data_IF_722567789444
#
_entry.id   IF_722567789444
#
_cell.length_a   1.000
_cell.length_b   1.000
_cell.length_c   1.000
_cell.angle_alpha   90.00
_cell.angle_beta   90.00
_cell.angle_gamma   90.00
#
_symmetry.space_group_name_H-M   'P 1'
#
loop_
_entity.id
_entity.type
_entity.pdbx_description
1 polymer ?
#
# COMPACT_ATOMS: atom_id res chain seq x y z
N UNK A 1 -20.84 20.18 -7.80
CA UNK A 1 -19.27 20.52 -7.58
C UNK A 1 -19.21 19.12 -6.69
N UNK A 2 -17.91 18.05 -7.39
CA UNK A 2 -17.39 17.24 -6.48
C UNK A 2 -16.48 17.68 -5.82
N UNK A 3 -16.14 16.95 -4.52
CA UNK A 3 -15.08 17.33 -3.72
C UNK A 3 -14.10 16.18 -4.16
N UNK A 4 -12.86 17.07 -4.73
CA UNK A 4 -11.77 16.47 -4.98
C UNK A 4 -10.75 17.13 -4.25
N UNK A 5 -9.91 16.38 -3.83
CA UNK A 5 -8.60 16.13 -2.97
C UNK A 5 -7.61 16.94 -4.29
N UNK A 6 -7.29 17.78 -4.00
CA UNK A 6 -6.00 18.72 -5.28
C UNK A 6 -6.45 17.57 -6.49
N UNK A 7 -7.36 16.77 -7.05
CA UNK A 7 -7.78 15.99 -7.87
C UNK A 7 -7.33 14.88 -7.82
N UNK A 8 -6.50 14.18 -7.25
CA UNK A 8 -5.84 13.06 -6.95
C UNK A 8 -6.41 12.11 -6.95
N UNK A 9 -7.12 11.57 -6.20
CA UNK A 9 -8.53 10.52 -5.92
C UNK A 9 -8.61 10.20 -7.50
N UNK A 10 -9.90 11.17 -8.27
CA UNK A 10 -9.78 10.96 -9.81
C UNK A 10 -9.30 11.06 -10.54
N UNK A 11 -8.20 11.77 -10.75
CA UNK A 11 -7.27 11.75 -11.81
C UNK A 11 -6.08 10.14 -11.92
N UNK A 12 -6.03 10.08 -10.47
CA UNK A 12 -5.20 8.45 -10.30
C UNK A 12 -6.51 7.46 -11.01
N UNK A 13 -7.24 7.60 -10.77
CA UNK A 13 -8.25 6.19 -10.97
C UNK A 13 -8.71 6.69 -12.58
N UNK A 14 -8.48 7.84 -13.50
CA UNK A 14 -8.77 8.29 -15.16
C UNK A 14 -7.92 7.84 -15.30
N UNK A 15 -6.48 7.88 -14.98
CA UNK A 15 -4.99 7.34 -15.52
C UNK A 15 -4.92 6.00 -15.20
N UNK A 16 -5.27 4.95 -14.45
CA UNK A 16 -5.35 4.11 -14.06
C UNK A 16 -6.34 3.04 -15.11
N UNK A 17 -7.31 3.76 -15.28
CA UNK A 17 -7.98 2.99 -16.34
C UNK A 17 -8.04 3.26 -17.65
N UNK A 18 -7.56 4.40 -18.02
CA UNK A 18 -6.63 4.42 -19.03
C UNK A 18 -5.60 3.54 -19.32
N UNK A 19 -4.35 3.34 -18.38
CA UNK A 19 -3.44 2.28 -18.32
C UNK A 19 -3.92 0.57 -18.64
N UNK A 20 -5.15 0.45 -18.24
CA UNK A 20 -5.96 -1.09 -18.06
C UNK A 20 -6.50 -1.39 -19.48
N UNK A 21 -6.76 -0.10 -20.41
CA UNK A 21 -7.66 0.16 -21.29
C UNK A 21 -6.38 -0.13 -23.12
N UNK A 22 -5.37 0.63 -22.33
CA UNK A 22 -4.41 0.26 -23.24
C UNK A 22 -3.10 -0.87 -23.03
N UNK A 23 -3.63 -1.44 -21.65
CA UNK A 23 -2.75 -2.96 -21.32
C UNK A 23 -3.30 -4.38 -22.51
N UNK A 24 -4.34 -4.12 -23.11
CA UNK A 24 -5.00 -4.93 -24.07
C UNK A 24 -3.96 -4.48 -25.36
N UNK A 25 -3.65 -3.54 -25.78
CA UNK A 25 -3.18 -3.05 -26.98
C UNK A 25 -1.75 -3.01 -27.45
N UNK A 26 -0.97 -2.23 -26.40
CA UNK A 26 -0.30 -2.10 -25.87
C UNK A 26 0.53 -2.46 -24.50
N UNK A 27 0.63 -3.94 -24.24
CA UNK A 27 0.89 -4.30 -23.00
C UNK A 27 2.33 -3.79 -22.33
N UNK A 28 3.55 -3.84 -23.51
CA UNK A 28 4.67 -3.19 -23.22
C UNK A 28 5.53 -2.05 -22.80
N UNK A 29 4.04 -0.86 -22.87
CA UNK A 29 4.17 0.41 -22.11
C UNK A 29 3.10 0.37 -21.29
N UNK A 30 2.82 -0.53 -20.93
CA UNK A 30 1.68 -0.07 -19.55
C UNK A 30 2.14 -0.82 -17.99
N UNK A 31 1.44 -0.60 -17.42
CA UNK A 31 1.72 -1.24 -15.89
C UNK A 31 0.59 -2.14 -15.29
N UNK A 32 0.41 -2.62 -14.74
CA UNK A 32 -0.76 -3.09 -13.80
C UNK A 32 -1.01 -2.41 -13.09
N UNK A 33 -2.37 -2.45 -11.90
CA UNK A 33 -3.22 -1.76 -11.16
C UNK A 33 -2.38 -0.88 -10.08
N UNK A 34 -2.57 0.30 -9.86
CA UNK A 34 -2.07 1.45 -9.01
C UNK A 34 -2.97 0.80 -7.82
N UNK A 35 -1.79 0.94 -6.37
CA UNK A 35 -2.25 1.49 -5.23
C UNK A 35 -2.21 2.61 -5.19
N UNK A 36 -3.44 3.51 -4.94
CA UNK A 36 -3.77 5.32 -4.46
C UNK A 36 -3.58 5.21 -3.23
N UNK A 37 -3.29 6.88 -2.91
CA UNK A 37 -2.79 6.93 -1.83
C UNK A 37 -4.06 7.69 -0.90
N UNK A 38 -3.62 7.60 0.09
CA UNK A 38 -4.79 8.28 1.19
C UNK A 38 -4.41 9.51 2.34
N UNK A 39 -5.04 10.83 1.92
CA UNK A 39 -4.67 11.70 2.62
C UNK A 39 -4.94 11.92 4.08
N UNK A 40 -4.88 12.39 5.40
CA UNK A 40 -5.66 12.00 6.33
C UNK A 40 -5.35 13.73 6.89
N UNK A 41 -6.29 14.00 7.36
CA UNK A 41 -5.84 16.08 8.55
C UNK A 41 -5.87 15.21 9.78
N UNK A 42 -5.14 15.39 10.32
CA UNK A 42 -5.01 15.57 11.85
C UNK A 42 -5.31 17.04 12.32
N UNK A 43 -6.01 17.24 13.45
CA UNK A 43 -6.28 18.63 14.01
C UNK A 43 -6.88 18.39 15.69
N UNK A 44 -6.39 19.83 16.30
CA UNK A 44 -6.68 19.44 18.25
C UNK A 44 -6.16 21.06 18.42
N UNK A 45 -6.10 21.13 19.60
CA UNK A 45 -6.05 22.26 20.22
C UNK A 45 -4.96 21.66 21.46
N UNK A 46 -4.03 22.09 21.64
CA UNK A 46 -2.71 22.07 22.87
C UNK A 46 -3.44 22.48 23.98
N UNK A 47 -3.11 21.63 25.07
CA UNK A 47 -3.01 22.63 26.77
C UNK A 47 -2.88 23.82 26.64
N UNK A 48 -2.30 25.21 26.01
CA UNK A 48 -1.91 26.01 26.00
C UNK A 48 -2.91 26.44 24.64
N UNK A 49 -3.94 26.32 24.49
CA UNK A 49 -5.11 27.05 23.75
C UNK A 49 -4.75 26.95 22.26
N UNK A 50 -3.72 26.67 21.99
CA UNK A 50 -2.98 26.78 20.56
C UNK A 50 -3.54 25.89 19.60
N UNK A 51 -4.34 26.13 18.67
CA UNK A 51 -4.75 24.94 17.12
C UNK A 51 -3.60 24.66 16.89
N UNK A 52 -3.45 23.60 16.04
CA UNK A 52 -2.88 22.71 15.42
C UNK A 52 -3.75 21.90 14.31
N UNK A 53 -2.71 21.89 12.80
CA UNK A 53 -3.30 21.22 12.05
C UNK A 53 -1.86 20.34 11.42
N UNK A 54 -1.97 18.90 11.53
CA UNK A 54 -1.32 18.07 10.42
C UNK A 54 -1.87 17.64 8.82
N UNK A 55 -1.51 17.67 7.97
CA UNK A 55 -1.59 16.65 7.03
C UNK A 55 -0.71 16.10 6.70
N UNK A 56 -1.17 14.78 6.35
CA UNK A 56 -0.43 13.31 5.87
C UNK A 56 -0.89 12.86 4.75
N UNK A 57 0.30 12.18 3.93
CA UNK A 57 -0.23 11.33 2.71
C UNK A 57 0.23 9.95 3.06
N UNK A 58 -0.57 8.96 3.03
CA UNK A 58 0.12 7.63 3.32
C UNK A 58 -0.10 7.22 1.72
N UNK A 59 1.57 6.64 1.40
CA UNK A 59 1.81 6.19 -0.19
C UNK A 59 1.25 4.82 -0.63
N UNK A 60 0.26 5.03 -1.65
CA UNK A 60 -0.22 3.50 -2.18
C UNK A 60 1.62 3.20 -2.70
N UNK A 61 1.00 2.75 -3.73
CA UNK A 61 2.30 1.89 -4.87
C UNK A 61 1.79 1.72 -6.32
N UNK A 62 3.03 1.29 -6.69
CA UNK A 62 2.60 1.48 -8.44
C UNK A 62 2.28 -0.50 -8.68
N UNK A 63 1.74 -0.77 -9.78
CA UNK A 63 1.63 -1.89 -10.10
C UNK A 63 2.81 -2.44 -10.99
N UNK A 64 2.58 -3.28 -11.21
CA UNK A 64 4.36 -4.00 -11.90
C UNK A 64 4.09 -4.04 -13.35
N UNK A 65 4.86 -3.90 -14.05
CA UNK A 65 5.76 -3.50 -15.31
C UNK A 65 5.46 -5.25 -16.43
N UNK A 66 6.11 -5.05 -17.21
CA UNK A 66 6.37 -6.12 -17.96
C UNK A 66 7.58 -6.81 -17.51
N UNK A 67 8.73 -5.78 -17.06
CA UNK A 67 9.87 -5.84 -16.84
C UNK A 67 10.52 -5.63 -15.71
N UNK A 68 9.75 -5.23 -14.55
CA UNK A 68 9.99 -4.78 -13.34
C UNK A 68 8.56 -4.64 -12.79
N UNK A 69 9.20 -4.81 -11.33
CA UNK A 69 8.46 -5.23 -10.28
C UNK A 69 7.32 -3.42 -9.85
N UNK A 70 6.79 -3.44 -9.30
CA UNK A 70 6.24 -1.89 -8.94
C UNK A 70 7.11 -1.26 -7.84
N UNK A 71 7.13 0.05 -7.49
CA UNK A 71 7.25 0.64 -6.53
C UNK A 71 6.71 0.55 -5.30
N UNK A 72 7.09 0.22 -4.20
CA UNK A 72 6.81 0.11 -2.68
C UNK A 72 6.58 1.68 -2.18
N UNK A 73 5.51 1.36 -1.40
CA UNK A 73 4.96 2.82 -0.64
C UNK A 73 5.76 3.97 -1.19
N UNK A 74 5.11 4.13 -2.57
CA UNK A 74 5.31 5.50 -3.41
C UNK A 74 4.20 6.13 -3.62
N UNK A 75 4.34 7.51 -3.96
CA UNK A 75 3.37 8.29 -4.53
C UNK A 75 3.02 8.13 -5.68
N UNK A 76 1.53 8.08 -6.07
CA UNK A 76 1.15 7.37 -7.76
C UNK A 76 0.88 8.73 -8.68
N UNK A 77 0.69 8.42 -9.77
CA UNK A 77 0.75 9.26 -11.22
C UNK A 77 0.48 10.82 -11.22
N UNK A 78 0.12 11.31 -10.35
CA UNK A 78 0.08 12.93 -10.00
C UNK A 78 0.04 13.08 -9.12
N UNK A 79 0.99 12.81 -7.67
CA UNK A 79 1.62 13.59 -6.94
C UNK A 79 3.12 12.71 -7.03
N UNK A 80 4.16 13.99 -6.31
CA UNK A 80 6.05 14.33 -5.98
C UNK A 80 5.62 14.40 -4.37
N UNK A 81 5.01 14.12 -3.90
CA UNK A 81 5.50 14.43 -2.49
C UNK A 81 6.71 13.54 -1.48
N UNK A 82 6.75 14.03 -0.71
CA UNK A 82 7.87 13.31 0.11
C UNK A 82 7.35 12.90 1.74
N UNK A 83 7.75 12.09 2.55
CA UNK A 83 7.11 12.12 3.93
C UNK A 83 7.93 13.02 4.60
N UNK A 84 6.86 13.71 5.60
CA UNK A 84 8.39 14.10 6.38
C UNK A 84 8.27 13.30 7.36
N UNK A 85 9.35 13.62 8.15
CA UNK A 85 10.42 13.05 9.38
C UNK A 85 9.46 12.59 10.13
N UNK A 86 9.81 11.50 11.03
CA UNK A 86 9.02 11.48 12.26
C UNK A 86 9.46 11.97 13.21
N UNK A 87 10.71 12.62 13.21
CA UNK A 87 11.15 13.41 14.35
C UNK A 87 10.53 14.72 14.25
N UNK A 88 10.12 15.20 12.99
CA UNK A 88 9.85 16.34 12.97
C UNK A 88 8.07 16.68 13.43
N UNK A 89 7.52 15.41 13.04
CA UNK A 89 5.97 15.43 13.20
C UNK A 89 6.06 15.40 14.77
N UNK A 90 6.41 14.79 15.47
CA UNK A 90 6.26 14.24 16.48
C UNK A 90 7.03 15.35 17.67
N UNK A 91 7.85 16.21 17.00
CA UNK A 91 8.35 17.24 17.65
C UNK A 91 7.46 18.48 17.34
N UNK A 92 6.75 18.66 17.02
CA UNK A 92 5.92 19.67 16.15
C UNK A 92 4.09 19.89 16.43
N UNK A 93 3.89 18.29 16.60
CA UNK A 93 2.06 17.66 16.88
C UNK A 93 2.35 17.05 17.76
N UNK A 94 1.06 17.26 18.95
CA UNK A 94 0.91 16.25 19.87
C UNK A 94 0.17 14.72 19.15
N UNK A 95 1.45 14.20 18.21
CA UNK A 95 1.55 12.95 17.76
C UNK A 95 2.56 12.06 17.80
N UNK A 96 2.19 10.80 17.77
CA UNK A 96 3.16 9.81 17.82
C UNK A 96 3.03 8.61 16.81
N UNK A 97 4.12 8.39 15.95
CA UNK A 97 3.85 7.33 15.15
C UNK A 97 4.53 6.42 15.75
N UNK A 98 3.22 5.16 15.61
CA UNK A 98 3.95 3.87 16.42
C UNK A 98 4.06 2.98 15.64
N UNK A 99 3.79 2.99 14.11
CA UNK A 99 4.47 2.52 12.84
C UNK A 99 4.63 2.81 11.63
N UNK A 100 5.32 2.94 11.00
CA UNK A 100 5.53 3.12 9.66
C UNK A 100 6.85 1.73 8.61
N UNK A 101 5.93 1.20 8.37
CA UNK A 101 6.22 -0.45 7.29
C UNK A 101 5.32 -0.62 6.64
N UNK A 102 6.48 -1.88 5.80
CA UNK A 102 5.44 -2.16 4.42
C UNK A 102 4.97 -3.58 4.97
N UNK A 103 3.76 -3.40 4.20
CA UNK A 103 2.73 -4.81 4.23
C UNK A 103 3.27 -5.98 3.79
N UNK A 104 3.57 -7.08 4.85
CA UNK A 104 4.25 -8.26 4.51
C UNK A 104 3.15 -9.29 3.16
N UNK A 105 3.29 -9.98 2.81
CA UNK A 105 1.93 -10.86 2.21
C UNK A 105 1.05 -10.51 1.26
N UNK A 106 1.15 -8.77 0.85
CA UNK A 106 0.28 -8.14 0.47
C UNK A 106 0.54 -7.72 -0.97
N UNK A 107 1.42 -7.86 -1.81
CA UNK A 107 2.00 -7.76 -2.99
C UNK A 107 0.88 -8.49 -4.08
N UNK A 108 0.55 -7.64 -5.43
CA UNK A 108 -0.10 -8.92 -6.77
C UNK A 108 1.16 -9.69 -7.02
N UNK A 109 0.94 -10.67 -6.44
CA UNK A 109 1.80 -11.36 -7.43
C UNK A 109 2.06 -11.66 -8.71
N UNK A 110 3.31 -12.25 -9.26
CA UNK A 110 3.70 -12.23 -11.09
C UNK A 110 4.74 -12.37 -10.83
N UNK A 111 5.19 -12.65 -12.16
CA UNK A 111 7.02 -12.96 -12.62
C UNK A 111 7.24 -11.18 -12.39
N UNK A 112 6.59 -10.22 -12.57
CA UNK A 112 6.76 -8.94 -11.66
C UNK A 112 6.07 -8.95 -10.86
N UNK A 113 6.30 -8.52 -9.76
CA UNK A 113 5.23 -8.31 -8.66
C UNK A 113 4.63 -6.74 -8.45
N UNK A 114 3.08 -6.54 -7.78
CA UNK A 114 3.19 -5.39 -7.82
C UNK A 114 3.81 -4.72 -6.69
N UNK A 115 3.72 -3.47 -6.19
CA UNK A 115 4.61 -2.74 -5.08
C UNK A 115 3.61 -2.83 -4.54
N UNK A 116 4.52 -3.07 -3.05
CA UNK A 116 3.91 -3.12 -1.75
C UNK A 116 3.15 -1.96 -0.70
N UNK A 117 2.19 -1.38 -0.57
CA UNK A 117 1.77 -0.37 0.04
C UNK A 117 2.54 -0.71 1.69
N UNK A 118 2.42 0.78 2.28
CA UNK A 118 2.89 0.77 3.53
C UNK A 118 1.14 0.88 4.64
N UNK A 119 2.11 0.66 5.64
CA UNK A 119 1.05 0.81 7.43
C UNK A 119 1.54 1.83 7.80
N UNK A 120 1.15 2.75 7.85
CA UNK A 120 1.41 4.24 8.87
C UNK A 120 0.08 3.96 10.36
N UNK A 121 0.81 3.88 11.39
CA UNK A 121 0.01 3.93 12.28
C UNK A 121 0.15 5.49 13.09
N UNK A 122 -0.76 6.26 13.59
CA UNK A 122 -0.16 7.81 14.42
C UNK A 122 -1.92 7.17 15.66
N UNK A 123 -0.85 7.92 16.68
CA UNK A 123 -1.52 7.85 17.20
C UNK A 123 -1.77 9.19 18.33
N UNK A 124 -2.48 9.61 19.08
CA UNK A 124 -2.93 11.31 19.17
C UNK A 124 -2.36 10.78 20.72
N UNK A 125 -1.48 12.20 21.02
CA UNK A 125 -0.78 12.31 22.49
C UNK A 125 -1.81 13.24 23.44
N UNK A 126 -3.08 14.05 22.79
CA UNK A 126 -3.69 14.62 23.23
C UNK A 126 -4.84 14.57 22.74
N UNK A 127 -6.41 15.02 22.87
CA UNK A 127 -7.69 14.90 22.21
C UNK A 127 -7.68 15.51 21.02
N UNK A 128 -8.17 15.05 19.76
CA UNK A 128 -7.89 15.52 18.62
C UNK A 128 -9.34 15.18 17.32
N UNK A 129 -9.23 15.59 16.48
CA UNK A 129 -9.59 14.99 15.34
C UNK A 129 -9.38 14.77 14.01
N UNK A 130 -9.47 13.78 13.54
CA UNK A 130 -9.07 13.14 12.16
C UNK A 130 -10.24 13.13 11.21
N UNK A 131 -9.63 13.45 9.48
CA UNK A 131 -10.45 13.60 8.46
C UNK A 131 -9.48 12.99 7.74
N UNK A 132 -10.02 11.86 6.99
CA UNK A 132 -9.60 10.87 5.82
C UNK A 132 -10.43 11.32 4.62
N UNK A 133 -9.35 11.36 3.59
CA UNK A 133 -9.81 10.81 2.55
C UNK A 133 -9.06 9.98 1.60
N UNK A 134 -9.48 8.90 0.63
CA UNK A 134 -8.80 7.52 -0.06
C UNK A 134 -9.82 7.43 -0.61
N UNK A 135 -8.68 6.18 -1.30
CA UNK A 135 -9.59 5.07 -2.65
C UNK A 135 -8.63 3.91 -2.21
N UNK A 136 -9.19 2.83 -2.74
CA UNK A 136 -8.72 1.47 -2.69
C UNK A 136 -9.43 0.77 -1.75
N UNK A 137 -10.17 1.16 -1.01
CA UNK A 137 -10.41 0.00 0.45
C UNK A 137 -11.45 -0.90 -0.29
N UNK A 138 -12.47 -0.69 -1.41
CA UNK A 138 -13.28 -1.95 -1.61
C UNK A 138 -12.94 -2.33 -3.16
N UNK A 139 -11.99 -2.12 -4.19
CA UNK A 139 -11.59 -2.60 -5.30
C UNK A 139 -10.12 -2.54 -5.03
N UNK A 140 -9.60 -4.01 -5.58
CA UNK A 140 -8.06 -4.18 -5.44
C UNK A 140 -7.46 -3.65 -6.55
N UNK A 141 -5.97 -2.95 -6.51
CA UNK A 141 -5.58 -2.59 -7.66
C UNK A 141 -5.33 -4.11 -8.92
N UNK A 142 -6.02 -3.94 -10.13
CA UNK A 142 -6.04 -5.31 -10.87
C UNK A 142 -3.96 -5.21 -11.59
N UNK A 143 -4.62 -6.97 -11.62
CA UNK A 143 -3.23 -7.58 -12.31
C UNK A 143 -3.51 -7.62 -13.55
N UNK A 144 -2.56 -8.37 -14.27
CA UNK A 144 -2.65 -8.13 -15.91
C UNK A 144 -1.20 -9.35 -16.16
N UNK A 145 -2.04 -9.92 -17.54
CA UNK A 145 -1.15 -11.37 -18.21
C UNK A 145 -1.09 -12.12 -17.37
N UNK A 146 -1.73 -12.72 -16.26
CA UNK A 146 -1.56 -13.58 -15.28
C UNK A 146 -1.33 -13.39 -14.32
N UNK A 147 -0.79 -12.06 -13.96
CA UNK A 147 -0.35 -11.75 -12.55
C UNK A 147 -1.48 -11.49 -11.74
N UNK A 148 -1.66 -11.85 -10.38
CA UNK A 148 -2.58 -11.69 -9.40
C UNK A 148 -3.11 -9.83 -8.91
N UNK A 149 -4.82 -9.89 -8.91
CA UNK A 149 -4.65 -8.43 -8.15
C UNK A 149 -4.08 -8.15 -6.79
N UNK A 150 -3.94 -6.81 -6.94
CA UNK A 150 -2.99 -6.30 -5.43
C UNK A 150 -3.81 -6.43 -4.03
N UNK A 151 -3.39 -5.89 -2.76
CA UNK A 151 -4.04 -5.86 -1.67
C UNK A 151 -5.47 -4.69 -1.58
N UNK A 152 -6.29 -4.74 -1.48
CA UNK A 152 -7.06 -2.89 -1.11
C UNK A 152 -5.97 -2.52 0.24
N UNK A 153 -6.53 -0.98 0.50
CA UNK A 153 -5.83 -0.69 1.66
C UNK A 153 -7.05 -0.74 2.39
N UNK A 154 -6.91 0.03 3.73
CA UNK A 154 -8.09 0.02 5.14
C UNK A 154 -7.36 1.40 5.77
N UNK A 155 -8.59 1.82 6.39
CA UNK A 155 -8.63 2.25 7.40
C UNK A 155 -8.91 1.75 9.10
N UNK A 156 -8.03 1.87 10.08
CA UNK A 156 -8.64 0.93 10.99
C UNK A 156 -8.33 2.12 12.39
N UNK A 157 -9.41 2.32 13.02
CA UNK A 157 -9.54 3.17 14.17
C UNK A 157 -9.67 2.01 15.38
N UNK A 158 -8.32 1.93 16.23
CA UNK A 158 -8.05 1.49 17.67
C UNK A 158 -8.79 -0.83 17.21
N UNK A 159 -7.82 -0.85 16.13
CA UNK A 159 -8.35 -2.04 16.12
C UNK A 159 -9.62 -2.57 15.60
N UNK A 160 -10.47 -1.76 15.36
CA UNK A 160 -12.25 -1.74 14.85
C UNK A 160 -12.08 -1.97 12.98
N UNK A 161 -11.95 -2.98 12.18
CA UNK A 161 -12.29 -3.28 10.85
C UNK A 161 -13.68 -3.53 10.88
N UNK A 162 -14.21 -2.96 10.62
CA UNK A 162 -15.34 -3.13 9.84
C UNK A 162 -15.46 -3.20 8.61
N UNK A 163 -14.84 -4.68 8.79
CA UNK A 163 -15.24 -5.41 7.40
C UNK A 163 -16.40 -5.60 5.64
N UNK A 164 -17.39 -5.36 6.60
CA UNK A 164 -18.78 -4.91 5.62
C UNK A 164 -19.04 -3.59 4.94
N UNK A 165 -18.33 -2.68 5.53
CA UNK A 165 -18.14 -1.38 5.17
C UNK A 165 -16.39 -0.66 5.44
N UNK A 166 -15.60 -0.90 4.56
CA UNK A 166 -14.02 -0.73 4.75
C UNK A 166 -13.85 0.47 4.31
N UNK A 167 -13.66 1.48 4.85
CA UNK A 167 -13.65 2.55 4.81
C UNK A 167 -12.20 3.48 4.19
N UNK A 168 -12.89 4.65 3.19
CA UNK A 168 -11.83 4.85 2.96
C UNK A 168 -11.86 6.52 3.42
N UNK A 169 -13.13 6.74 3.53
CA UNK A 169 -13.00 8.64 3.55
C UNK A 169 -13.82 8.38 5.13
N UNK A 170 -13.55 9.42 6.19
CA UNK A 170 -13.58 10.00 7.05
C UNK A 170 -13.78 11.00 7.58
N UNK A 171 -14.92 11.85 7.63
CA UNK A 171 -15.11 13.00 8.12
C UNK A 171 -14.91 13.84 9.73
N UNK A 172 -13.96 14.35 10.66
CA UNK A 172 -14.42 14.66 11.16
C UNK A 172 -14.52 14.44 12.83
N UNK A 173 -13.94 12.66 12.60
CA UNK A 173 -13.85 11.83 13.97
C UNK A 173 -13.38 12.69 15.21
N UNK A 174 -13.92 12.57 16.11
CA UNK A 174 -13.41 12.66 17.38
C UNK A 174 -12.25 11.58 17.73
N UNK A 175 -11.01 11.54 18.74
CA UNK A 175 -10.03 11.26 18.95
C UNK A 175 -10.16 11.54 20.79
N UNK A 176 -9.49 10.76 21.33
CA UNK A 176 -9.02 11.11 22.45
C UNK A 176 -7.61 10.36 22.59
N UNK A 177 -6.97 11.18 23.57
CA UNK A 177 -5.80 10.96 24.02
C UNK A 177 -5.11 9.07 23.71
N UNK A 178 -4.10 8.94 23.59
CA UNK A 178 -4.09 7.69 23.45
C UNK A 178 -5.03 6.96 22.28
N UNK A 179 -5.35 7.40 21.50
CA UNK A 179 -6.27 6.77 20.62
C UNK A 179 -5.09 6.49 19.29
N UNK A 180 -5.71 5.54 18.42
CA UNK A 180 -4.21 5.53 17.47
C UNK A 180 -5.87 5.30 16.17
N UNK A 181 -5.20 5.94 14.73
CA UNK A 181 -5.34 5.62 13.92
C UNK A 181 -4.40 4.97 12.73
N UNK A 182 -4.78 4.02 11.86
CA UNK A 182 -3.84 2.79 11.43
C UNK A 182 -4.65 3.40 9.78
N UNK A 183 -3.67 3.62 8.68
CA UNK A 183 -3.89 3.66 7.47
C UNK A 183 -3.13 2.56 6.68
N UNK A 184 -3.34 1.76 6.08
CA UNK A 184 -3.20 0.66 5.53
C UNK A 184 -3.15 1.42 3.98
N UNK A 185 -2.29 0.94 3.01
CA UNK A 185 -1.64 1.41 1.60
C UNK A 185 -2.32 0.51 0.81
N UNK A 186 -2.64 0.46 -0.43
CA UNK A 186 -3.22 -0.64 -1.21
C UNK A 186 -2.10 -1.04 -1.65
N UNK A 187 -2.16 -2.20 -2.45
CA UNK A 187 -0.91 -2.83 -2.85
C UNK A 187 -1.20 -3.10 -4.15
N UNK A 188 -0.10 -2.50 -5.63
CA UNK A 188 -0.18 -3.02 -6.85
C UNK A 188 -0.61 -4.42 -7.10
N UNK A 189 -1.15 -4.43 -8.39
CA UNK A 189 -1.38 -5.63 -9.18
C UNK A 189 -0.24 -6.33 -9.81
N UNK A 190 0.13 -7.40 -9.66
CA UNK A 190 1.28 -8.34 -10.34
C UNK A 190 0.99 -8.16 -12.51
N UNK A 191 1.90 -8.31 -12.63
CA UNK A 191 2.10 -8.84 -13.74
C UNK A 191 2.79 -9.96 -14.38
N UNK A 192 2.00 -10.62 -15.74
CA UNK A 192 2.45 -12.25 -15.42
C UNK A 192 2.16 -13.38 -14.94
N UNK A 193 2.61 -14.73 -14.81
CA UNK A 193 2.49 -15.56 -13.74
C UNK A 193 3.30 -15.43 -13.15
N UNK A 194 3.09 -16.11 -11.78
CA UNK A 194 3.67 -15.61 -10.42
C UNK A 194 4.61 -16.71 -10.60
N UNK A 195 4.57 -18.12 -10.82
CA UNK A 195 5.34 -19.74 -11.03
C UNK A 195 6.38 -18.79 -12.02
N UNK A 196 6.49 -17.71 -13.22
CA UNK A 196 7.49 -17.74 -14.04
C UNK A 196 8.63 -16.78 -12.83
N UNK A 197 8.24 -16.09 -11.88
CA UNK A 197 8.99 -15.49 -11.22
C UNK A 197 10.00 -15.68 -10.74
N UNK A 198 11.55 -14.72 -11.07
CA UNK A 198 13.02 -15.89 -10.57
C UNK A 198 12.83 -16.46 -9.27
N UNK A 199 13.33 -17.45 -8.72
CA UNK A 199 13.39 -18.21 -8.15
C UNK A 199 14.36 -17.12 -7.13
N UNK A 200 15.17 -16.44 -7.36
CA UNK A 200 16.15 -15.65 -6.44
C UNK A 200 15.77 -14.31 -6.50
N UNK A 201 15.12 -13.97 -7.27
CA UNK A 201 14.20 -13.04 -6.71
C UNK A 201 13.21 -12.71 -5.76
N UNK A 202 12.34 -14.26 -5.99
CA UNK A 202 11.65 -14.67 -4.91
C UNK A 202 12.09 -15.05 -3.06
N UNK A 203 13.14 -14.85 -3.20
CA UNK A 203 13.77 -15.65 -2.27
C UNK A 203 14.71 -13.98 -1.58
N UNK A 204 14.92 -13.26 -2.39
CA UNK A 204 15.12 -11.59 -1.84
C UNK A 204 14.25 -11.13 -1.87
N UNK A 205 13.18 -11.14 -2.17
CA UNK A 205 11.73 -10.96 -1.55
C UNK A 205 11.25 -11.67 0.23
N UNK A 206 11.43 -12.49 0.25
CA UNK A 206 11.54 -13.09 1.83
C UNK A 206 12.59 -12.87 2.39
N UNK A 207 13.52 -12.46 2.34
CA UNK A 207 15.27 -11.71 2.87
C UNK A 207 14.91 -10.54 2.99
N UNK A 208 14.06 -9.57 2.55
CA UNK A 208 13.40 -8.23 2.36
C UNK A 208 12.24 -8.41 3.73
N UNK A 209 11.85 -9.14 3.94
CA UNK A 209 10.29 -9.48 4.44
C UNK A 209 9.35 -8.66 4.00
N UNK A 210 9.30 -8.95 2.95
CA UNK A 210 8.05 -8.57 1.84
C UNK A 210 6.60 -9.76 1.84
N UNK A 211 7.61 -10.94 1.71
CA UNK A 211 6.76 -12.23 1.85
C UNK A 211 7.71 -13.20 2.12
N UNK A 212 6.44 -14.01 3.22
CA UNK A 212 6.78 -15.28 4.13
C UNK A 212 7.48 -16.65 3.38
N UNK A 213 7.63 -17.29 3.79
CA UNK A 213 8.33 -18.31 3.12
C UNK A 213 7.30 -19.48 2.73
N UNK A 214 6.50 -19.80 3.34
CA UNK A 214 5.11 -19.85 3.06
C UNK A 214 4.25 -19.43 1.69
N UNK A 215 4.31 -18.08 1.53
CA UNK A 215 3.63 -17.30 0.42
C UNK A 215 4.73 -17.70 -0.60
N UNK A 216 6.18 -18.28 -0.47
CA UNK A 216 7.12 -17.97 -1.81
C UNK A 216 6.69 -19.76 -2.53
N UNK A 217 6.49 -20.39 -1.21
CA UNK A 217 6.23 -21.75 -1.85
C UNK A 217 4.74 -21.70 -2.43
N UNK A 218 3.89 -21.25 -1.64
CA UNK A 218 2.22 -21.60 -2.23
C UNK A 218 1.75 -20.78 -3.37
N UNK A 219 2.22 -19.05 -3.66
CA UNK A 219 2.12 -18.86 -4.70
C UNK A 219 3.19 -18.35 -6.12
N UNK A 220 4.87 -18.90 -5.57
CA UNK A 220 5.47 -18.50 -6.84
C UNK A 220 6.47 -20.06 -6.91
N UNK A 221 5.95 -21.19 -6.11
CA UNK A 221 6.30 -22.06 -6.30
C UNK A 221 7.86 -22.50 -6.13
N UNK A 222 8.28 -21.33 -5.01
CA UNK A 222 9.56 -21.77 -5.28
C UNK A 222 10.34 -22.07 -3.43
N UNK A 223 10.76 -23.13 -3.09
CA UNK A 223 11.01 -23.52 -2.01
C UNK A 223 12.45 -23.58 -1.28
N UNK A 224 12.49 -22.95 -0.35
CA UNK A 224 13.66 -22.45 0.28
C UNK A 224 14.17 -23.35 1.57
N UNK A 225 15.29 -23.08 1.34
CA UNK A 225 15.97 -24.64 2.69
C UNK A 225 15.94 -23.63 4.43
N UNK A 226 16.31 -24.33 5.50
CA UNK A 226 16.22 -23.34 6.21
C UNK A 226 17.49 -22.40 6.39
N UNK A 227 18.30 -22.48 5.28
CA UNK A 227 19.05 -21.37 5.53
C UNK A 227 18.83 -20.16 4.10
N UNK A 228 17.83 -20.16 4.08
CA UNK A 228 16.63 -19.38 2.82
C UNK A 228 17.46 -18.88 1.50
N UNK A 229 17.96 -20.67 1.25
CA UNK A 229 18.56 -20.44 0.23
C UNK A 229 17.58 -21.09 -0.93
N UNK A 230 17.27 -21.33 -2.24
CA UNK A 230 16.37 -21.60 -3.26
C UNK A 230 16.99 -23.34 -3.42
N UNK A 231 16.40 -24.10 -2.86
CA UNK A 231 16.22 -25.36 -3.66
C UNK A 231 15.80 -25.57 -4.90
N UNK A 232 16.73 -25.47 -5.58
CA UNK A 232 16.72 -25.97 -7.34
C UNK A 232 15.67 -27.22 -7.36
N UNK A 233 16.53 -28.31 -6.82
CA UNK A 233 15.64 -29.37 -7.04
C UNK A 233 13.76 -29.59 -7.06
N UNK A 234 13.81 -28.88 -5.46
CA UNK A 234 12.45 -29.32 -5.10
C UNK A 234 11.69 -28.04 -5.84
N UNK A 235 12.16 -27.20 -6.08
CA UNK A 235 11.31 -25.83 -6.82
C UNK A 235 11.09 -26.14 -8.31
N UNK A 236 11.55 -26.96 -8.99
CA UNK A 236 11.57 -27.63 -10.15
C UNK A 236 11.03 -28.70 -10.41
N UNK A 237 10.50 -29.35 -9.57
CA UNK A 237 9.63 -30.07 -8.97
C UNK A 237 8.28 -29.78 -8.99
N UNK A 238 8.57 -28.81 -8.24
CA UNK A 238 7.42 -27.55 -7.63
C UNK A 238 6.23 -27.31 -8.92
N UNK A 239 7.46 -26.13 -10.06
CA UNK A 239 6.92 -25.99 -11.30
C UNK A 239 6.46 -26.77 -12.50
N UNK A 240 6.56 -28.01 -12.23
CA UNK A 240 6.28 -28.68 -13.49
C UNK A 240 4.58 -29.18 -13.46
#
# INVERSE_FOLDING_TARGET
PAPTIARFGPGNRLADLTLKALAEVVPEKTAAGIGNLKICTYSGVTDDDEYWVYMDITSGSYGARPTKDGLNATDTLYANTRNNPIEDIESHYPLRVNRYELRENAEGAGRQRGGIGAIREMEFQTPGRVSIEGEGSKYAPWGFDGGEDGTPGAVVVEDEIDESEPRSKMSNKGMDEGQYLRMVGPCGGGWGDPEERDPEAVRQDVLNDLISCERAESVYSVILTDELEVDEAATGRRRR
#
